data_IF_108063928860
#
_entry.id   IF_108063928860
#
_cell.length_a   1.000
_cell.length_b   1.000
_cell.length_c   1.000
_cell.angle_alpha   90.00
_cell.angle_beta   90.00
_cell.angle_gamma   90.00
#
_symmetry.space_group_name_H-M   'P 1'
#
loop_
_entity.id
_entity.type
_entity.pdbx_description
1 polymer ?
#
# COMPACT_ATOMS: atom_id res chain seq x y z
N UNK A 1 -4.24 3.10 9.55
CA UNK A 1 -4.31 4.59 10.48
C UNK A 1 -6.12 4.40 9.89
N UNK A 2 -5.97 4.84 8.41
CA UNK A 2 -7.70 4.60 7.82
C UNK A 2 -8.67 3.57 8.16
N UNK A 3 -7.93 2.09 8.40
CA UNK A 3 -8.66 1.14 8.75
C UNK A 3 -8.75 1.06 10.46
N UNK A 4 -8.05 1.94 11.12
CA UNK A 4 -8.12 1.66 12.73
C UNK A 4 -9.43 2.02 13.42
N UNK A 5 -10.19 1.71 14.05
CA UNK A 5 -11.12 2.42 14.65
C UNK A 5 -10.69 3.64 15.44
N UNK A 6 -11.25 4.76 15.74
CA UNK A 6 -10.99 5.22 16.96
C UNK A 6 -12.26 4.91 17.88
N UNK A 7 -12.63 5.93 19.09
CA UNK A 7 -13.11 5.34 20.55
C UNK A 7 -14.84 5.52 20.54
N UNK A 8 -14.93 6.01 18.73
CA UNK A 8 -16.46 5.68 17.87
C UNK A 8 -16.95 5.09 16.92
N UNK A 9 -15.89 3.89 16.91
CA UNK A 9 -15.87 3.04 15.72
C UNK A 9 -15.59 3.55 14.23
N UNK A 10 -15.47 4.96 15.04
CA UNK A 10 -14.94 5.20 13.13
C UNK A 10 -13.51 5.78 13.07
N UNK A 11 -12.91 5.51 11.65
CA UNK A 11 -11.43 5.53 11.05
C UNK A 11 -11.01 6.39 11.71
N UNK A 12 -9.63 6.62 12.44
CA UNK A 12 -8.73 7.13 12.79
C UNK A 12 -8.43 8.43 12.40
N UNK A 13 -8.03 8.43 10.83
CA UNK A 13 -7.98 8.79 10.75
C UNK A 13 -8.92 9.54 9.43
N UNK A 14 -8.96 10.28 8.78
CA UNK A 14 -9.16 10.94 7.05
C UNK A 14 -8.18 11.04 6.31
N UNK A 15 -8.89 10.43 5.28
CA UNK A 15 -7.86 10.89 3.68
C UNK A 15 -7.00 12.45 3.78
N UNK A 16 -7.55 13.34 4.47
CA UNK A 16 -6.92 14.99 4.26
C UNK A 16 -5.94 14.88 5.49
N UNK A 17 -6.20 14.08 6.45
CA UNK A 17 -5.01 13.66 7.79
C UNK A 17 -3.83 13.05 7.52
N UNK A 18 -4.11 12.10 6.54
CA UNK A 18 -2.50 11.75 6.32
C UNK A 18 -1.65 12.77 5.56
N UNK A 19 -1.88 13.47 4.76
CA UNK A 19 -1.39 14.74 4.08
C UNK A 19 -0.50 15.40 5.24
N UNK A 20 -1.23 16.00 6.54
CA UNK A 20 -0.35 16.60 7.42
C UNK A 20 0.47 15.54 8.34
N UNK A 21 -0.34 14.53 8.66
CA UNK A 21 0.59 13.39 9.42
C UNK A 21 2.04 13.43 8.88
N UNK A 22 2.16 13.42 7.62
CA UNK A 22 3.16 13.23 6.79
C UNK A 22 4.22 14.60 7.15
N UNK A 23 3.67 15.59 7.15
CA UNK A 23 4.02 17.01 6.71
C UNK A 23 4.85 17.47 7.92
N UNK A 24 4.27 17.08 9.13
CA UNK A 24 4.30 17.19 10.47
C UNK A 24 5.60 16.33 11.21
N UNK A 25 5.71 14.76 10.65
CA UNK A 25 5.87 13.53 11.30
C UNK A 25 7.34 12.73 10.49
N UNK A 26 7.21 13.56 9.23
CA UNK A 26 8.76 12.78 8.42
C UNK A 26 9.76 13.44 8.45
N UNK A 27 10.05 14.44 8.47
CA UNK A 27 11.34 15.12 9.87
C UNK A 27 11.67 14.72 10.35
N UNK A 28 10.88 13.96 10.96
CA UNK A 28 11.25 13.35 13.21
C UNK A 28 11.74 11.88 12.33
N UNK A 29 10.92 11.03 11.51
CA UNK A 29 11.05 9.83 11.30
C UNK A 29 12.39 9.74 10.12
N UNK A 30 13.06 10.57 9.06
CA UNK A 30 13.91 10.92 8.47
C UNK A 30 14.68 11.94 8.76
N UNK A 31 15.26 12.41 10.42
CA UNK A 31 15.93 13.67 10.10
C UNK A 31 17.27 13.74 9.30
N UNK A 32 16.99 15.09 8.60
CA UNK A 32 17.81 15.38 7.42
C UNK A 32 19.27 15.62 8.65
N UNK A 33 20.36 15.47 8.46
CA UNK A 33 21.76 15.62 8.93
C UNK A 33 22.73 16.47 7.91
N UNK A 34 22.70 18.17 8.49
CA UNK A 34 23.21 19.05 7.47
C UNK A 34 24.61 18.86 7.96
N UNK A 35 25.56 18.56 9.26
CA UNK A 35 26.77 18.34 9.00
C UNK A 35 26.85 16.46 9.41
N UNK A 36 27.76 16.13 9.08
CA UNK A 36 28.55 14.56 9.81
C UNK A 36 30.04 15.01 10.00
N UNK A 37 29.58 14.75 11.57
CA UNK A 37 30.82 14.73 12.41
C UNK A 37 31.50 13.42 11.53
N UNK A 38 33.21 13.52 11.87
CA UNK A 38 33.87 12.67 10.58
C UNK A 38 33.44 10.79 11.83
N UNK A 39 33.18 10.78 12.79
CA UNK A 39 32.92 9.69 13.70
C UNK A 39 31.84 8.89 13.49
N UNK A 40 30.70 9.32 12.42
CA UNK A 40 29.33 8.86 12.07
C UNK A 40 29.84 7.90 10.51
N UNK A 41 30.69 8.19 10.37
CA UNK A 41 30.59 7.35 8.87
C UNK A 41 31.06 5.82 9.04
N UNK A 42 31.72 5.38 10.42
CA UNK A 42 31.95 4.35 11.12
C UNK A 42 30.31 3.39 11.09
N UNK A 43 29.42 4.52 11.54
CA UNK A 43 28.39 4.21 11.81
C UNK A 43 27.01 3.97 10.27
N UNK A 44 27.58 4.12 9.59
CA UNK A 44 26.81 3.74 8.59
C UNK A 44 27.54 2.08 7.60
N UNK A 45 28.50 1.84 8.38
CA UNK A 45 28.95 0.42 8.64
C UNK A 45 28.19 -0.52 9.78
N UNK A 46 27.76 0.48 10.34
CA UNK A 46 26.94 -0.20 11.75
C UNK A 46 25.81 -0.02 12.16
N UNK A 47 24.48 -0.55 11.33
CA UNK A 47 23.51 -0.30 11.68
C UNK A 47 22.48 0.36 10.34
N UNK A 48 21.43 0.37 10.61
CA UNK A 48 20.58 1.12 9.55
C UNK A 48 20.58 2.55 9.50
N UNK A 49 20.91 3.06 8.77
CA UNK A 49 20.17 4.91 8.59
C UNK A 49 19.84 5.80 9.11
N UNK A 50 18.48 4.56 9.79
CA UNK A 50 17.65 5.43 10.82
C UNK A 50 17.24 4.98 12.37
N UNK A 51 17.70 4.79 13.34
CA UNK A 51 17.40 4.10 14.84
C UNK A 51 15.57 3.70 14.55
N UNK A 52 14.69 4.34 14.00
CA UNK A 52 13.08 4.08 13.94
C UNK A 52 12.76 4.08 15.43
N UNK A 53 13.47 4.51 16.38
CA UNK A 53 12.22 5.04 17.46
C UNK A 53 11.62 5.79 17.46
N UNK A 54 11.85 6.86 17.10
CA UNK A 54 10.59 8.12 16.41
C UNK A 54 9.28 7.43 15.97
N UNK A 55 9.59 6.64 14.91
CA UNK A 55 8.46 6.05 14.15
C UNK A 55 7.90 4.68 14.98
N UNK A 56 8.98 3.90 15.77
CA UNK A 56 7.72 3.06 16.87
C UNK A 56 7.17 3.52 17.80
N UNK A 57 7.81 4.92 18.81
CA UNK A 57 6.92 5.37 19.60
C UNK A 57 5.50 5.90 18.54
N UNK A 58 5.26 6.73 17.90
CA UNK A 58 4.69 7.50 16.72
C UNK A 58 3.39 6.52 16.56
N UNK A 59 3.68 5.30 15.60
CA UNK A 59 3.07 4.32 15.25
C UNK A 59 2.03 3.76 16.73
N UNK A 60 3.08 3.46 17.82
CA UNK A 60 2.38 3.17 19.41
C UNK A 60 1.49 3.93 19.53
N UNK A 61 2.01 5.66 19.83
CA UNK A 61 0.87 6.38 19.85
C UNK A 61 -0.23 6.50 19.54
N UNK A 62 -0.68 6.37 18.01
CA UNK A 62 -1.49 6.64 17.13
C UNK A 62 -2.30 5.29 17.39
N UNK A 63 -1.86 4.15 17.07
CA UNK A 63 -2.47 2.85 17.40
C UNK A 63 -2.67 1.77 18.55
N UNK A 64 -2.34 2.73 19.37
CA UNK A 64 -2.63 1.85 20.71
C UNK A 64 -2.50 0.98 20.66
N UNK A 65 -3.32 -0.33 21.22
CA UNK A 65 -3.29 -1.40 21.31
C UNK A 65 -4.18 -2.19 20.27
N UNK A 66 -4.99 -1.81 19.24
CA UNK A 66 -5.31 -1.89 18.30
C UNK A 66 -4.59 -3.06 17.71
N UNK A 67 -6.01 -4.91 17.55
CA UNK A 67 -5.04 -5.73 17.09
C UNK A 67 -5.66 -5.66 15.56
N UNK A 68 -5.11 -6.56 14.36
CA UNK A 68 -5.44 -6.73 13.35
C UNK A 68 -6.86 -6.87 12.98
N UNK A 69 -7.44 -8.03 14.10
CA UNK A 69 -8.92 -8.45 13.58
C UNK A 69 -9.99 -7.24 14.04
N UNK A 70 -9.53 -6.01 14.45
CA UNK A 70 -10.27 -4.60 15.35
C UNK A 70 -10.66 -3.91 14.52
N UNK A 71 -9.77 -3.97 12.46
CA UNK A 71 -9.94 -2.78 11.68
C UNK A 71 -11.34 -3.30 10.60
N UNK A 72 -11.65 -1.76 10.85
CA UNK A 72 -13.09 -1.45 10.08
C UNK A 72 -13.46 -2.20 8.86
N UNK A 73 -12.44 -2.47 7.94
CA UNK A 73 -12.41 -2.83 6.54
C UNK A 73 -11.27 -4.14 6.77
N UNK A 74 -11.99 -5.18 5.60
CA UNK A 74 -10.47 -5.66 5.53
C UNK A 74 -9.30 -5.32 4.85
N UNK A 75 -7.91 -5.19 5.59
CA UNK A 75 -7.02 -5.08 5.07
C UNK A 75 -5.91 -6.54 4.74
N UNK A 76 -4.58 -6.08 3.95
CA UNK A 76 -3.82 -6.98 3.48
C UNK A 76 -3.04 -5.85 3.57
N UNK A 77 -1.64 -6.89 4.40
CA UNK A 77 -0.60 -5.42 4.90
C UNK A 77 0.27 -6.76 4.73
N UNK A 78 1.43 -6.68 3.36
CA UNK A 78 2.67 -7.40 3.31
C UNK A 78 3.70 -7.30 3.85
N UNK A 79 4.73 -8.25 4.50
CA UNK A 79 6.01 -8.29 5.32
C UNK A 79 6.93 -9.18 4.76
N UNK A 80 8.15 -9.18 5.23
CA UNK A 80 8.90 -10.64 4.84
C UNK A 80 9.81 -11.12 6.11
N UNK A 81 9.64 -11.95 6.40
CA UNK A 81 9.99 -12.60 7.40
C UNK A 81 11.31 -13.21 7.36
N UNK A 82 12.13 -12.71 7.78
CA UNK A 82 14.22 -13.17 7.64
C UNK A 82 14.63 -14.39 8.29
N UNK A 83 13.47 -15.24 9.15
CA UNK A 83 14.20 -15.72 9.72
C UNK A 83 13.59 -17.31 9.03
N UNK A 84 11.91 -17.14 8.36
CA UNK A 84 11.83 -17.95 7.33
C UNK A 84 11.91 -17.80 5.99
N UNK A 85 12.58 -17.00 5.83
CA UNK A 85 12.71 -16.29 4.38
C UNK A 85 11.98 -16.53 3.51
N UNK A 86 10.51 -15.76 4.38
CA UNK A 86 9.25 -16.00 3.44
C UNK A 86 8.51 -14.72 3.55
N UNK A 87 7.33 -14.13 2.48
CA UNK A 87 6.45 -13.39 2.84
C UNK A 87 5.53 -14.06 3.88
N UNK A 88 5.06 -12.91 4.86
CA UNK A 88 4.26 -12.98 5.70
C UNK A 88 2.96 -11.41 5.25
N UNK A 89 1.90 -11.98 5.58
CA UNK A 89 1.02 -11.60 4.46
C UNK A 89 -0.39 -10.98 6.03
N UNK A 90 -0.12 -9.81 6.45
CA UNK A 90 -1.08 -9.62 7.23
C UNK A 90 -2.65 -9.46 7.14
N UNK A 91 -3.39 -10.39 6.76
CA UNK A 91 -4.86 -10.07 6.33
C UNK A 91 -5.68 -10.71 7.31
N UNK A 92 -6.85 -9.96 7.49
CA UNK A 92 -8.20 -9.65 8.12
C UNK A 92 -8.64 -11.41 7.91
N UNK A 93 -8.58 -11.50 6.31
CA UNK A 93 -9.40 -12.80 5.69
C UNK A 93 -8.55 -14.41 6.38
N UNK A 94 -7.29 -13.68 6.30
CA UNK A 94 -6.85 -15.16 6.77
C UNK A 94 -6.74 -15.42 7.71
N UNK A 95 -6.39 -14.27 9.05
CA UNK A 95 -6.42 -14.35 10.96
C UNK A 95 -7.76 -15.12 10.91
N UNK A 96 -8.66 -15.05 10.21
CA UNK A 96 -10.16 -16.07 10.75
C UNK A 96 -9.80 -17.79 10.97
N UNK A 97 -8.69 -18.15 10.51
CA UNK A 97 -8.44 -19.58 10.16
C UNK A 97 -7.07 -19.45 11.05
N UNK A 98 -6.57 -18.51 10.95
CA UNK A 98 -5.10 -18.62 11.89
C UNK A 98 -5.09 -17.39 12.42
N UNK A 99 -5.45 -17.60 13.97
CA UNK A 99 -5.09 -16.45 14.70
C UNK A 99 -4.12 -16.20 15.50
N UNK A 100 -3.53 -16.45 15.10
CA UNK A 100 -1.48 -16.13 15.10
C UNK A 100 -1.17 -15.06 13.88
N UNK A 101 -1.83 -14.77 13.15
CA UNK A 101 -1.73 -13.24 12.66
C UNK A 101 -2.50 -12.32 13.22
N UNK A 102 -3.30 -12.45 14.64
CA UNK A 102 -3.62 -11.10 15.06
C UNK A 102 -3.05 -10.64 15.99
N UNK A 103 -1.81 -9.87 15.37
CA UNK A 103 -0.69 -8.92 15.74
C UNK A 103 -1.59 -7.64 15.83
N UNK A 104 -0.81 -6.65 17.21
CA UNK A 104 -0.98 -5.30 16.89
C UNK A 104 -0.66 -4.62 15.48
N UNK A 105 -1.34 -3.79 15.23
CA UNK A 105 -1.75 -2.82 13.73
C UNK A 105 -0.24 -2.19 14.26
N UNK A 106 -0.04 -1.52 15.45
CA UNK A 106 1.90 -0.95 15.64
C UNK A 106 2.73 -1.76 15.20
N UNK A 107 2.61 -2.90 15.70
CA UNK A 107 3.78 -3.93 15.02
C UNK A 107 3.64 -4.68 13.19
N UNK A 108 2.52 -4.24 13.02
CA UNK A 108 2.58 -4.89 11.65
C UNK A 108 3.02 -3.48 10.63
N UNK A 109 2.30 -2.25 11.14
CA UNK A 109 3.39 -1.02 10.13
C UNK A 109 4.18 -0.54 10.80
N UNK A 110 4.72 -1.07 12.14
CA UNK A 110 6.34 -0.82 12.02
C UNK A 110 7.24 -1.81 10.98
N UNK A 111 6.55 -3.34 10.74
CA UNK A 111 7.75 -4.26 9.98
C UNK A 111 7.02 -4.09 8.65
N UNK A 112 6.06 -3.80 8.16
CA UNK A 112 6.05 -3.51 7.09
C UNK A 112 6.83 -1.76 6.45
N UNK A 113 7.13 -0.92 7.45
CA UNK A 113 7.82 0.12 6.86
C UNK A 113 9.16 -0.08 7.07
N UNK A 114 9.95 -1.43 7.30
CA UNK A 114 11.39 -1.65 8.11
C UNK A 114 12.11 -1.85 6.60
N UNK A 115 12.03 -1.06 6.08
CA UNK A 115 12.97 -0.79 4.81
C UNK A 115 14.71 -1.15 4.86
N UNK A 116 15.19 -2.45 4.26
CA UNK A 116 16.51 -2.63 4.62
C UNK A 116 17.27 -1.50 4.96
N UNK A 117 18.48 -1.19 4.69
CA UNK A 117 19.37 -0.43 5.11
C UNK A 117 18.65 1.00 5.81
N UNK A 118 17.69 1.01 5.44
CA UNK A 118 16.87 2.49 6.45
C UNK A 118 16.63 2.30 7.63
N UNK A 119 15.48 1.55 7.89
CA UNK A 119 15.34 1.03 9.61
C UNK A 119 15.50 -0.52 9.61
N UNK A 120 15.36 -0.67 11.56
CA UNK A 120 15.69 -1.79 11.88
C UNK A 120 15.12 -2.81 11.52
N UNK A 121 15.03 -4.29 11.39
CA UNK A 121 13.74 -5.14 11.41
C UNK A 121 13.09 -5.30 12.41
N UNK A 122 11.79 -5.55 12.85
CA UNK A 122 11.48 -5.58 13.85
C UNK A 122 11.09 -6.87 14.31
N UNK A 123 11.05 -7.40 15.76
CA UNK A 123 10.78 -8.58 16.12
C UNK A 123 9.87 -8.19 17.50
N UNK A 124 8.72 -9.27 17.51
CA UNK A 124 7.57 -9.58 18.37
C UNK A 124 7.31 -11.10 18.44
N UNK A 125 6.13 -11.36 19.29
CA UNK A 125 5.78 -12.69 19.55
C UNK A 125 4.35 -12.48 19.90
N UNK A 126 3.26 -13.67 19.40
CA UNK A 126 2.10 -13.51 19.51
C UNK A 126 1.98 -14.98 20.04
N UNK A 127 1.71 -14.98 21.17
CA UNK A 127 0.85 -16.17 22.13
C UNK A 127 -0.98 -16.31 21.47
N UNK A 128 -0.47 -17.61 20.75
CA UNK A 128 -1.85 -18.15 20.40
C UNK A 128 -2.61 -19.02 21.98
N UNK A 129 -3.41 -18.21 22.17
CA UNK A 129 -4.27 -18.82 23.03
C UNK A 129 -5.07 -20.43 23.52
N UNK A 130 -5.35 -20.66 21.70
CA UNK A 130 -6.07 -22.00 21.69
C UNK A 130 -4.65 -23.11 21.55
N UNK A 131 -3.36 -22.31 21.36
CA UNK A 131 -2.40 -23.98 21.32
C UNK A 131 -1.69 -23.90 22.26
N UNK A 132 -1.04 -23.32 23.27
CA UNK A 132 -0.11 -22.62 23.64
C UNK A 132 1.28 -22.39 23.13
N UNK A 133 1.01 -22.53 21.48
CA UNK A 133 2.59 -21.93 20.96
C UNK A 133 2.23 -20.62 20.83
N UNK A 134 4.04 -19.87 21.28
CA UNK A 134 4.40 -19.04 20.90
C UNK A 134 4.65 -18.86 19.20
N UNK A 135 4.18 -17.77 18.52
CA UNK A 135 4.64 -17.76 17.03
C UNK A 135 5.54 -16.18 17.31
N UNK A 136 6.17 -16.31 16.66
CA UNK A 136 8.00 -15.11 16.64
C UNK A 136 7.62 -15.03 15.12
N UNK A 137 8.18 -13.63 15.46
CA UNK A 137 7.97 -12.60 13.35
C UNK A 137 9.09 -12.09 14.14
N UNK A 138 9.80 -12.29 12.64
CA UNK A 138 11.47 -11.35 12.76
C UNK A 138 11.12 -10.94 11.40
N UNK A 139 10.62 -9.74 11.01
CA UNK A 139 9.76 -9.14 10.08
C UNK A 139 10.77 -7.52 9.42
N UNK A 140 10.95 -7.72 8.03
CA UNK A 140 11.38 -6.34 7.48
C UNK A 140 10.22 -6.26 6.43
N UNK A 141 10.18 -4.32 5.98
CA UNK A 141 9.34 -3.78 5.15
C UNK A 141 9.09 -5.24 4.15
N UNK A 142 7.54 -4.78 3.41
CA UNK A 142 6.45 -5.62 2.47
C UNK A 142 6.65 -5.64 1.17
N UNK A 143 7.77 -4.19 0.60
CA UNK A 143 8.21 -3.98 -0.38
C UNK A 143 9.81 -4.78 -0.89
N UNK A 144 9.80 -6.01 -0.15
CA UNK A 144 10.97 -6.44 -0.49
C UNK A 144 10.29 -7.91 -1.29
N UNK A 145 8.43 -8.18 -0.59
CA UNK A 145 7.96 -9.21 -1.01
C UNK A 145 6.53 -8.58 -2.14
N UNK A 146 6.40 -7.73 -2.27
CA UNK A 146 4.95 -7.06 -2.60
C UNK A 146 5.19 -5.53 -2.73
N UNK A 147 6.09 -4.77 -3.71
CA UNK A 147 6.15 -3.65 -3.67
C UNK A 147 4.70 -2.87 -4.45
N UNK A 148 4.03 -3.60 -4.82
CA UNK A 148 2.86 -3.22 -5.54
C UNK A 148 1.98 -4.21 -4.70
N UNK A 149 1.28 -4.05 -3.98
CA UNK A 149 0.32 -5.08 -3.01
C UNK A 149 -1.02 -6.01 -3.92
N UNK A 150 -0.99 -4.86 -4.97
CA UNK A 150 -2.79 -5.05 -5.37
C UNK A 150 -2.85 -6.37 -6.17
N UNK A 151 -1.63 -7.08 -6.58
CA UNK A 151 -2.00 -8.80 -7.08
C UNK A 151 -2.22 -9.58 -5.87
N UNK A 152 -1.39 -9.44 -4.84
CA UNK A 152 -1.65 -10.04 -3.35
C UNK A 152 -3.47 -9.81 -2.60
N UNK A 153 -3.54 -8.49 -2.71
CA UNK A 153 -4.85 -7.89 -2.29
C UNK A 153 -6.30 -8.77 -3.32
N UNK A 154 -5.99 -8.63 -4.83
CA UNK A 154 -6.63 -9.81 -5.36
C UNK A 154 -6.62 -11.05 -5.20
N UNK A 155 -5.47 -11.36 -4.66
CA UNK A 155 -5.72 -13.09 -4.51
C UNK A 155 -5.95 -13.59 -3.26
N UNK A 156 -5.80 -12.63 -1.71
CA UNK A 156 -7.09 -12.61 -0.85
C UNK A 156 -8.35 -12.51 -0.81
N UNK A 157 -8.85 -11.52 -1.83
CA UNK A 157 -10.06 -11.73 -2.33
C UNK A 157 -10.61 -13.15 -3.04
N UNK A 158 -9.92 -13.34 -4.04
CA UNK A 158 -9.87 -14.63 -4.70
C UNK A 158 -9.85 -15.99 -4.13
N UNK A 159 -8.82 -15.97 -2.94
CA UNK A 159 -9.56 -17.52 -2.40
C UNK A 159 -10.87 -17.25 -1.30
N UNK A 160 -11.19 -15.87 -0.92
CA UNK A 160 -12.23 -16.23 -0.12
C UNK A 160 -13.11 -16.35 -1.22
N UNK A 161 -13.18 -16.09 -2.42
CA UNK A 161 -14.68 -16.62 -3.15
C UNK A 161 -14.27 -17.45 -3.68
N UNK A 162 -13.03 -18.36 -3.45
CA UNK A 162 -13.22 -19.73 -3.89
C UNK A 162 -13.35 -20.64 -2.57
N UNK A 163 -13.18 -20.00 -1.29
CA UNK A 163 -13.91 -20.48 -0.33
C UNK A 163 -15.58 -20.44 0.14
N UNK A 164 -15.92 -20.00 -0.58
CA UNK A 164 -17.77 -19.75 -0.81
C UNK A 164 -17.95 -18.36 0.49
N UNK A 165 -16.98 -17.67 0.58
CA UNK A 165 -17.56 -17.07 1.85
C UNK A 165 -18.74 -16.01 1.24
N UNK A 166 -19.97 -15.98 2.28
CA UNK A 166 -20.96 -15.32 2.14
C UNK A 166 -20.72 -14.13 2.01
N UNK A 167 -19.76 -13.28 2.40
CA UNK A 167 -19.87 -12.00 2.30
C UNK A 167 -19.70 -11.43 1.01
N UNK A 168 -19.27 -12.57 -0.18
CA UNK A 168 -18.71 -12.55 -1.78
C UNK A 168 -19.95 -12.68 -2.12
N UNK A 169 -20.60 -12.40 -3.49
CA UNK A 169 -21.58 -13.12 -4.23
C UNK A 169 -20.85 -13.79 -5.50
N UNK A 170 -21.63 -14.77 -5.30
CA UNK A 170 -21.25 -15.90 -6.38
C UNK A 170 -20.84 -15.16 -7.75
N UNK A 171 -20.06 -14.99 -7.47
CA UNK A 171 -18.75 -14.74 -8.35
C UNK A 171 -17.64 -15.51 -9.09
N UNK A 172 -17.93 -16.25 -10.38
CA UNK A 172 -16.93 -17.30 -10.56
C UNK A 172 -15.56 -16.64 -10.48
N UNK A 173 -14.57 -17.51 -9.95
CA UNK A 173 -13.06 -17.59 -9.61
C UNK A 173 -12.68 -16.37 -10.89
N UNK A 174 -11.42 -15.83 -10.52
CA UNK A 174 -11.31 -15.07 -11.64
C UNK A 174 -12.16 -14.20 -12.67
N UNK A 175 -13.20 -13.90 -12.42
CA UNK A 175 -14.23 -13.10 -12.89
C UNK A 175 -13.64 -11.76 -12.52
N UNK A 176 -12.79 -10.83 -13.12
CA UNK A 176 -12.15 -9.87 -13.01
C UNK A 176 -13.39 -8.30 -13.12
N UNK A 177 -14.36 -9.04 -14.17
CA UNK A 177 -15.36 -7.75 -14.33
C UNK A 177 -16.09 -7.40 -13.31
N UNK A 178 -16.17 -8.03 -12.44
CA UNK A 178 -16.53 -7.93 -11.04
C UNK A 178 -15.55 -7.33 -9.93
N UNK A 179 -14.58 -6.78 -10.11
CA UNK A 179 -13.31 -6.40 -9.07
C UNK A 179 -13.70 -4.57 -9.80
N UNK A 180 -13.26 -4.07 -8.98
CA UNK A 180 -13.52 -2.11 -9.03
C UNK A 180 -11.52 -2.13 -8.00
N UNK A 181 -10.67 -1.93 -8.60
CA UNK A 181 -9.19 -1.54 -8.09
C UNK A 181 -9.27 -0.65 -8.74
N UNK A 182 -8.44 0.42 -7.39
CA UNK A 182 -7.56 2.00 -7.09
C UNK A 182 -6.31 1.49 -6.25
N UNK A 183 -5.34 1.10 -7.80
CA UNK A 183 -4.06 1.23 -7.22
C UNK A 183 -2.98 2.61 -7.27
N UNK A 184 -2.55 2.78 -6.24
CA UNK A 184 -1.87 4.33 -6.26
C UNK A 184 -0.42 4.08 -6.00
N UNK A 185 0.26 4.43 -6.66
CA UNK A 185 1.79 4.52 -6.74
C UNK A 185 2.14 5.54 -5.77
N UNK A 186 3.67 5.17 -5.73
CA UNK A 186 4.38 6.68 -4.78
C UNK A 186 5.41 7.33 -5.48
N UNK A 187 5.12 7.15 -7.13
CA UNK A 187 5.71 7.39 -8.38
C UNK A 187 7.19 6.66 -8.44
N UNK A 188 7.82 7.10 -9.46
CA UNK A 188 8.73 6.30 -9.86
C UNK A 188 10.02 7.76 -10.60
N UNK A 189 11.00 7.47 -10.11
CA UNK A 189 12.15 8.23 -10.68
C UNK A 189 11.99 7.55 -12.00
N UNK A 190 12.35 9.08 -12.82
CA UNK A 190 12.05 9.51 -14.59
C UNK A 190 13.08 8.72 -15.00
N UNK A 191 12.56 7.48 -15.82
CA UNK A 191 13.64 6.46 -16.45
C UNK A 191 14.81 7.01 -17.60
N UNK A 192 15.36 8.03 -16.03
CA UNK A 192 17.05 8.07 -16.48
C UNK A 192 17.61 6.64 -16.39
N UNK A 193 18.27 6.51 -17.13
CA UNK A 193 19.18 5.60 -17.65
C UNK A 193 20.19 5.54 -16.29
N UNK A 194 19.54 5.35 -14.95
CA UNK A 194 20.37 5.04 -14.24
C UNK A 194 21.66 4.64 -13.73
N UNK A 195 21.68 3.26 -14.44
CA UNK A 195 22.60 2.44 -14.27
C UNK A 195 22.24 1.85 -15.99
N UNK A 196 24.12 1.76 -16.62
CA UNK A 196 24.45 0.47 -17.69
C UNK A 196 25.02 -0.26 -17.52
N UNK A 197 25.10 -1.15 -18.16
CA UNK A 197 25.39 -2.69 -17.80
C UNK A 197 27.21 -2.27 -17.63
N UNK A 198 27.53 -1.71 -18.45
CA UNK A 198 29.06 -1.47 -18.39
C UNK A 198 29.58 -1.05 -17.36
N UNK A 199 29.01 0.06 -16.58
CA UNK A 199 29.05 0.60 -15.23
C UNK A 199 28.88 -0.29 -14.56
N UNK A 200 27.71 -1.21 -14.33
CA UNK A 200 27.50 -2.20 -13.02
C UNK A 200 28.69 -4.11 -13.73
N UNK A 201 29.14 -3.67 -14.73
CA UNK A 201 29.99 -4.61 -14.62
C UNK A 201 31.21 -5.05 -14.15
N UNK A 202 31.69 -3.45 -13.56
CA UNK A 202 32.94 -3.24 -12.66
C UNK A 202 32.49 -3.25 -10.84
N UNK A 203 31.05 -3.44 -11.71
CA UNK A 203 30.50 -2.99 -9.42
C UNK A 203 30.88 -3.99 -8.32
N UNK A 204 31.50 -3.94 -7.22
CA UNK A 204 31.53 -4.98 -6.04
C UNK A 204 30.09 -5.20 -5.44
N UNK A 205 30.68 -5.82 -4.12
CA UNK A 205 29.54 -5.74 -3.36
C UNK A 205 29.01 -4.20 -2.74
N UNK A 206 30.08 -3.67 -2.50
CA UNK A 206 29.92 -2.05 -1.69
C UNK A 206 28.87 -1.28 -2.89
N UNK A 207 29.47 -1.20 -4.42
CA UNK A 207 28.57 -0.89 -5.22
C UNK A 207 27.01 -0.99 -5.30
N UNK A 208 26.97 -1.87 -5.61
CA UNK A 208 25.60 -2.43 -5.05
C UNK A 208 24.92 -2.03 -4.12
N UNK A 209 25.66 -2.12 -2.70
CA UNK A 209 24.82 -1.04 -2.03
C UNK A 209 24.61 0.38 -1.73
N UNK A 210 25.81 0.99 -2.29
CA UNK A 210 26.00 2.47 -1.89
C UNK A 210 26.13 3.13 -2.90
N UNK A 211 26.27 3.11 -4.21
CA UNK A 211 26.33 3.33 -5.44
C UNK A 211 25.04 4.66 -5.64
N UNK A 212 25.74 6.27 -5.99
CA UNK A 212 25.22 6.97 -6.18
C UNK A 212 24.10 7.82 -4.77
N UNK A 213 24.67 6.90 -3.92
CA UNK A 213 23.75 7.18 -2.51
C UNK A 213 22.39 6.70 -2.37
N UNK A 214 22.30 6.10 -3.03
CA UNK A 214 21.50 4.84 -3.30
C UNK A 214 21.55 3.48 -2.66
N UNK A 215 20.87 2.36 -2.87
CA UNK A 215 20.94 0.70 -2.98
C UNK A 215 20.19 0.25 -4.14
N UNK A 216 21.05 -0.18 -4.91
CA UNK A 216 20.86 -0.18 -6.07
C UNK A 216 20.25 -1.52 -6.08
N UNK A 217 20.70 -2.70 -5.57
CA UNK A 217 20.08 -3.72 -5.25
C UNK A 217 18.94 -3.63 -4.70
N UNK A 218 18.19 -2.76 -3.95
CA UNK A 218 16.68 -2.89 -3.53
C UNK A 218 16.05 -1.84 -4.12
N UNK A 219 16.62 -1.41 -5.11
CA UNK A 219 16.23 -0.18 -6.06
C UNK A 219 15.75 -1.14 -7.10
N UNK A 220 16.53 -2.02 -7.63
CA UNK A 220 16.16 -2.79 -9.02
C UNK A 220 15.29 -3.76 -8.74
N UNK A 221 15.64 -4.76 -7.33
CA UNK A 221 14.15 -5.43 -6.69
C UNK A 221 12.99 -4.61 -6.08
N UNK A 222 12.74 -3.63 -5.74
CA UNK A 222 11.64 -3.28 -5.43
C UNK A 222 10.30 -2.79 -6.80
N UNK A 223 11.28 -2.19 -8.04
CA UNK A 223 10.55 -2.02 -8.59
C UNK A 223 10.09 -2.90 -9.49
N UNK A 224 11.06 -4.09 -10.03
CA UNK A 224 10.61 -5.14 -10.25
C UNK A 224 9.51 -6.01 -9.78
N UNK A 225 9.39 -5.84 -8.66
CA UNK A 225 8.30 -6.16 -8.06
C UNK A 225 7.55 -5.36 -8.16
N UNK A 226 6.94 -4.07 -7.93
CA UNK A 226 5.98 -3.19 -8.58
C UNK A 226 5.88 -3.54 -10.48
N UNK A 227 6.60 -3.24 -11.07
CA UNK A 227 6.70 -3.77 -12.83
C UNK A 227 5.74 -4.43 -13.03
N UNK A 228 5.92 -5.88 -12.58
CA UNK A 228 5.67 -7.45 -12.91
C UNK A 228 4.31 -7.25 -12.82
N UNK A 229 3.74 -6.86 -11.74
CA UNK A 229 2.64 -6.63 -11.12
C UNK A 229 1.77 -5.51 -11.94
N UNK A 230 1.37 -4.59 -12.58
CA UNK A 230 1.14 -3.67 -13.19
C UNK A 230 1.34 -4.24 -14.87
N UNK A 231 2.40 -4.71 -15.35
CA UNK A 231 2.50 -5.53 -16.28
C UNK A 231 1.25 -6.80 -16.36
N UNK A 232 1.22 -7.69 -15.56
CA UNK A 232 0.23 -8.81 -15.02
C UNK A 232 -1.26 -8.40 -15.28
N UNK A 233 -1.24 -7.20 -14.37
CA UNK A 233 -2.92 -6.57 -14.08
C UNK A 233 -3.50 -5.80 -15.65
N UNK A 234 -2.53 -5.27 -15.98
CA UNK A 234 -2.78 -4.61 -17.04
C UNK A 234 -2.88 -6.14 -18.32
N UNK A 235 -2.41 -7.20 -19.03
CA UNK A 235 -2.76 -7.96 -19.43
C UNK A 235 -4.17 -8.16 -19.28
N UNK A 236 -4.35 -8.57 -17.83
CA UNK A 236 -5.79 -9.39 -17.29
C UNK A 236 -6.78 -8.72 -17.69
N UNK A 237 -6.73 -7.18 -17.42
CA UNK A 237 -8.14 -6.21 -17.58
C UNK A 237 -8.18 -6.32 -19.26
N UNK A 238 -7.20 -6.03 -19.63
CA UNK A 238 -6.84 -5.79 -21.23
C UNK A 238 -8.28 -7.14 -21.99
N UNK A 239 -7.51 -8.01 -21.84
CA UNK A 239 -7.77 -9.42 -22.18
C UNK A 239 -9.43 -9.76 -21.58
N UNK A 240 -9.70 -9.18 -20.36
CA UNK A 240 -11.36 -9.24 -20.34
C UNK A 240 -11.98 -8.08 -20.63
N UNK A 241 -11.52 -7.02 -20.95
CA UNK A 241 -12.22 -6.19 -21.56
C UNK A 241 -12.89 -5.03 -20.32
N UNK A 242 -12.06 -5.14 -19.64
CA UNK A 242 -13.02 -4.38 -18.04
C UNK A 242 -11.43 -3.70 -17.98
N UNK A 243 -10.34 -2.98 -18.35
CA UNK A 243 -9.50 -2.21 -18.17
C UNK A 243 -9.80 -1.04 -17.24
N UNK A 244 -11.50 -0.45 -17.76
CA UNK A 244 -11.85 0.75 -16.77
C UNK A 244 -12.17 0.73 -15.27
N UNK A 245 -12.29 -0.47 -15.10
CA UNK A 245 -11.96 -1.04 -13.43
C UNK A 245 -10.74 -0.85 -12.75
N UNK A 246 -10.07 -1.08 -13.38
CA UNK A 246 -8.39 -0.94 -13.32
C UNK A 246 -7.77 1.09 -13.13
N UNK A 247 -7.73 1.17 -12.13
CA UNK A 247 -7.48 2.42 -11.97
C UNK A 247 -5.93 2.42 -11.05
N UNK A 248 -5.26 3.17 -12.01
CA UNK A 248 -3.56 3.15 -11.63
C UNK A 248 -3.02 4.50 -11.61
N UNK A 249 -2.83 5.18 -10.78
CA UNK A 249 -2.39 6.23 -10.31
C UNK A 249 -0.84 6.04 -10.48
N UNK A 250 0.05 6.92 -10.91
CA UNK A 250 1.15 6.97 -11.49
C UNK A 250 2.42 8.02 -11.88
N UNK A 251 3.43 8.53 -11.05
CA UNK A 251 4.13 9.36 -11.69
C UNK A 251 5.37 8.76 -12.16
N UNK A 252 5.62 8.75 -12.95
CA UNK A 252 7.27 7.72 -13.40
C UNK A 252 8.03 9.02 -13.91
N UNK A 253 7.93 10.27 -13.76
CA UNK A 253 8.57 11.16 -14.01
C UNK A 253 9.08 12.14 -13.00
N UNK A 254 9.20 11.69 -11.45
CA UNK A 254 10.38 12.02 -10.33
C UNK A 254 11.69 11.93 -10.87
N UNK A 255 12.29 13.22 -9.90
CA UNK A 255 13.81 13.71 -10.39
C UNK A 255 14.24 14.30 -8.92
N UNK A 256 15.80 14.50 -8.84
CA UNK A 256 16.37 15.08 -7.81
C UNK A 256 15.95 14.32 -6.52
N UNK A 257 15.56 15.41 -5.49
CA UNK A 257 15.05 15.21 -4.32
C UNK A 257 13.59 14.53 -3.99
N UNK A 258 13.03 14.71 -5.09
CA UNK A 258 11.51 14.19 -5.07
C UNK A 258 11.88 12.88 -5.18
N UNK A 259 12.57 12.40 -5.96
CA UNK A 259 12.99 10.48 -6.27
C UNK A 259 13.44 10.13 -5.09
N UNK A 260 13.44 10.41 -4.03
CA UNK A 260 14.50 10.27 -3.12
C UNK A 260 13.44 9.57 -2.27
N UNK A 261 13.70 8.24 -1.44
CA UNK A 261 12.36 7.78 -0.76
C UNK A 261 12.78 8.55 0.90
N UNK A 262 13.41 9.01 1.48
CA UNK A 262 14.15 9.16 2.71
C UNK A 262 14.45 10.68 2.97
N UNK A 263 14.34 11.75 2.02
CA UNK A 263 15.33 13.29 1.70
C UNK A 263 13.60 13.84 1.87
N UNK A 264 13.14 13.83 3.59
CA UNK A 264 12.30 14.89 4.53
C UNK A 264 12.75 15.71 4.78
N UNK A 265 12.90 17.04 3.84
CA UNK A 265 13.07 18.62 4.22
C UNK A 265 12.04 18.96 4.13
N UNK A 266 11.09 20.19 4.61
CA UNK A 266 10.23 21.39 4.10
C UNK A 266 9.80 21.09 2.86
N UNK A 267 11.29 22.23 2.24
CA UNK A 267 10.70 21.98 1.10
C UNK A 267 10.46 20.66 -0.16
N UNK A 268 11.28 19.85 0.29
CA UNK A 268 10.70 18.55 -0.43
C UNK A 268 9.37 17.67 -0.89
N UNK A 269 8.82 17.87 0.87
CA UNK A 269 7.51 17.90 1.07
C UNK A 269 6.83 18.15 0.55
N UNK A 270 6.54 19.48 0.35
CA UNK A 270 5.51 20.86 -0.09
C UNK A 270 6.09 20.12 -1.51
N UNK A 271 7.43 19.98 -2.48
CA UNK A 271 7.07 19.53 -4.01
C UNK A 271 6.51 18.08 -3.84
N UNK A 272 6.67 17.23 -3.50
CA UNK A 272 5.59 16.14 -3.30
C UNK A 272 4.04 16.56 -2.70
N UNK A 273 3.80 17.60 -2.68
CA UNK A 273 2.34 17.68 -2.66
C UNK A 273 2.25 18.65 -4.07
N UNK A 274 2.87 19.07 -4.45
CA UNK A 274 2.67 19.34 -5.74
C UNK A 274 2.73 18.74 -6.51
N UNK A 275 3.40 17.78 -6.93
CA UNK A 275 3.71 16.51 -7.68
C UNK A 275 2.09 15.67 -7.49
N UNK A 276 1.70 15.63 -6.34
CA UNK A 276 0.28 15.24 -6.03
C UNK A 276 -0.99 15.63 -6.84
N UNK A 277 -0.56 16.95 -6.91
CA UNK A 277 -1.48 17.77 -7.17
C UNK A 277 -1.88 17.89 -8.62
N UNK A 278 -0.64 17.82 -9.39
CA UNK A 278 -0.39 17.67 -10.33
C UNK A 278 -0.62 16.36 -11.20
N UNK A 279 -0.86 15.49 -10.35
CA UNK A 279 -0.80 14.33 -11.05
C UNK A 279 -2.55 13.98 -10.89
N UNK A 280 -3.25 14.70 -10.48
CA UNK A 280 -4.67 14.73 -10.50
C UNK A 280 -5.06 15.64 -12.12
N UNK A 281 -4.16 16.72 -12.46
CA UNK A 281 -4.34 17.12 -13.99
C UNK A 281 -3.48 15.76 -14.84
N UNK A 282 -3.20 15.46 -14.72
CA UNK A 282 -2.33 14.29 -15.70
C UNK A 282 -3.42 13.40 -16.38
N UNK A 283 -3.13 12.83 -17.84
CA UNK A 283 -4.30 11.71 -18.60
C UNK A 283 -4.32 11.05 -17.43
N UNK A 284 -5.14 9.51 -17.41
CA UNK A 284 -5.03 8.28 -16.70
C UNK A 284 -3.84 7.93 -17.85
N UNK A 285 -3.07 6.87 -17.16
CA UNK A 285 -1.98 6.19 -18.10
C UNK A 285 -1.86 4.76 -17.93
N UNK A 286 -1.60 4.12 -18.68
CA UNK A 286 -1.53 2.55 -18.43
C UNK A 286 0.21 2.07 -19.03
N UNK A 287 0.47 0.82 -18.55
CA UNK A 287 2.12 0.58 -19.26
C UNK A 287 1.32 -0.17 -20.35
N UNK A 288 2.46 0.03 -21.19
CA UNK A 288 2.97 -0.24 -22.28
C UNK A 288 3.66 -1.74 -22.26
N UNK A 289 2.73 -2.55 -22.98
CA UNK A 289 3.55 -3.94 -22.54
C UNK A 289 4.63 -4.37 -23.31
N UNK A 290 4.76 -3.38 -23.89
CA UNK A 290 6.10 -4.28 -24.97
C UNK A 290 7.26 -3.03 -24.32
N UNK A 291 7.23 -1.89 -24.26
CA UNK A 291 8.25 -0.88 -23.26
C UNK A 291 8.23 -0.76 -21.73
N UNK A 292 7.27 -1.49 -21.72
CA UNK A 292 7.35 -1.54 -19.71
C UNK A 292 7.31 -0.48 -19.23
N UNK A 293 6.61 0.97 -19.72
CA UNK A 293 6.69 2.34 -19.45
C UNK A 293 5.23 2.66 -19.42
N UNK A 294 4.43 3.27 -18.78
CA UNK A 294 3.37 3.91 -18.30
C UNK A 294 3.11 5.17 -19.59
N UNK A 295 2.47 4.82 -20.52
CA UNK A 295 2.06 5.83 -21.11
C UNK A 295 0.51 6.51 -21.67
N UNK A 296 0.11 7.33 -21.80
CA UNK A 296 -1.02 8.21 -21.95
C UNK A 296 -2.29 7.76 -22.36
N UNK A 297 -3.31 7.37 -21.68
CA UNK A 297 -4.63 6.65 -22.55
C UNK A 297 -5.17 7.51 -23.81
N UNK A 298 -4.66 7.40 -24.66
CA UNK A 298 -4.74 8.79 -26.03
C UNK A 298 -6.45 8.81 -26.20
N UNK A 299 -6.84 7.48 -26.09
CA UNK A 299 -7.90 7.04 -26.81
C UNK A 299 -9.45 8.48 -25.71
N UNK A 300 -8.83 7.83 -24.57
CA UNK A 300 -10.54 8.82 -23.77
C UNK A 300 -9.94 10.15 -23.31
N UNK A 301 -8.71 10.93 -23.23
CA UNK A 301 -8.21 11.93 -22.77
C UNK A 301 -9.20 12.40 -21.38
N UNK A 302 -9.42 11.29 -19.70
CA UNK A 302 -9.69 11.09 -19.19
C UNK A 302 -8.75 11.62 -18.00
N UNK A 303 -8.82 12.37 -17.26
CA UNK A 303 -7.68 12.87 -15.99
C UNK A 303 -7.78 12.15 -15.27
N UNK A 304 -6.59 11.88 -14.38
CA UNK A 304 -7.04 11.25 -13.12
C UNK A 304 -8.04 11.76 -12.17
N UNK A 305 -8.00 13.05 -12.08
CA UNK A 305 -9.11 13.58 -11.28
C UNK A 305 -10.88 13.23 -11.71
N UNK A 306 -10.95 12.85 -12.84
CA UNK A 306 -12.03 12.41 -13.23
C UNK A 306 -12.48 11.15 -13.22
N UNK A 307 -11.78 10.52 -13.73
CA UNK A 307 -11.43 9.42 -12.96
C UNK A 307 -11.57 8.65 -12.03
N UNK A 308 -11.39 8.99 -10.85
CA UNK A 308 -11.03 9.57 -9.86
C UNK A 308 -13.08 9.44 -9.08
N UNK A 309 -12.95 11.13 -10.03
CA UNK A 309 -14.92 11.11 -9.44
C UNK A 309 -15.57 10.28 -9.99
N UNK A 310 -15.27 9.14 -11.07
CA UNK A 310 -16.11 8.42 -11.66
C UNK A 310 -16.29 7.03 -10.74
N UNK A 311 -14.90 6.60 -9.93
CA UNK A 311 -14.99 5.22 -9.58
C UNK A 311 -15.42 5.66 -7.91
N UNK A 312 -15.29 6.93 -7.32
CA UNK A 312 -16.39 7.65 -6.41
C UNK A 312 -17.99 7.29 -6.61
N UNK A 313 -18.29 7.52 -7.79
CA UNK A 313 -19.70 7.72 -8.00
C UNK A 313 -19.93 6.21 -7.76
N UNK A 314 -19.41 5.36 -8.45
CA UNK A 314 -19.82 3.31 -8.58
C UNK A 314 -18.99 3.00 -7.33
N UNK A 315 -18.15 3.57 -6.18
CA UNK A 315 -18.69 3.07 -4.85
C UNK A 315 -19.72 3.77 -4.32
N UNK A 316 -20.32 4.55 -4.05
CA UNK A 316 -21.01 5.47 -3.76
C UNK A 316 -22.39 4.85 -3.91
N UNK A 317 -22.95 4.38 -5.11
CA UNK A 317 -24.01 3.58 -5.74
C UNK A 317 -23.91 2.17 -5.09
N UNK A 318 -22.88 1.41 -5.60
CA UNK A 318 -22.46 0.12 -4.79
C UNK A 318 -22.96 0.26 -3.52
N UNK A 319 -22.55 1.05 -2.35
CA UNK A 319 -22.89 1.13 -1.19
C UNK A 319 -24.58 1.43 -0.85
N UNK A 320 -24.84 2.02 -1.74
CA UNK A 320 -26.07 2.48 -1.39
C UNK A 320 -27.20 1.14 -1.89
N UNK A 321 -26.85 0.92 -2.80
CA UNK A 321 -26.88 -0.96 -3.47
C UNK A 321 -27.24 -1.84 -2.26
N UNK A 322 -26.23 -2.15 -1.44
CA UNK A 322 -25.79 -2.74 -0.43
C UNK A 322 -26.78 -2.66 0.49
N UNK A 323 -26.67 -1.59 1.01
CA UNK A 323 -27.46 -0.70 2.39
C UNK A 323 -29.25 -0.92 2.27
N UNK A 324 -29.39 -0.83 0.77
CA UNK A 324 -30.80 -0.70 0.13
C UNK A 324 -31.20 -2.71 0.50
N UNK A 325 -30.49 -2.93 0.24
CA UNK A 325 -30.42 -4.79 -0.06
C UNK A 325 -30.38 -5.24 1.28
N UNK A 326 -29.50 -4.75 2.44
CA UNK A 326 -29.53 -5.32 3.97
C UNK A 326 -30.84 -5.26 4.39
N UNK A 327 -31.13 -6.18 5.70
CA UNK A 327 -32.63 -6.26 5.88
C UNK A 327 -32.79 -4.98 6.28
N UNK A 328 -32.21 -4.05 6.91
CA UNK A 328 -32.88 -2.98 7.82
C UNK A 328 -33.20 -1.76 6.71
N UNK A 329 -32.44 -2.17 5.40
CA UNK A 329 -33.21 -1.72 4.31
C UNK A 329 -34.42 -1.78 3.62
N UNK A 330 -34.37 -3.30 3.74
CA UNK A 330 -35.58 -3.50 3.13
C UNK A 330 -36.56 -3.30 4.21
N UNK A 331 -36.37 -3.52 5.63
CA UNK A 331 -37.83 -2.91 6.16
C UNK A 331 -37.86 -1.46 6.25
N UNK A 332 -37.23 -0.60 6.32
CA UNK A 332 -37.09 0.93 5.86
C UNK A 332 -38.38 0.87 4.43
N UNK A 333 -37.62 0.38 3.15
CA UNK A 333 -38.59 0.35 2.15
C UNK A 333 -40.02 -0.04 1.85
N UNK A 334 -40.13 -1.51 3.03
CA UNK A 334 -41.73 -1.74 2.98
C UNK A 334 -42.39 -0.51 4.21
N UNK A 335 -41.58 0.03 5.37
CA UNK A 335 -42.65 1.10 5.73
C UNK A 335 -42.68 2.37 4.94
N UNK A 336 -42.14 2.49 3.61
CA UNK A 336 -42.21 3.52 2.65
C UNK A 336 -43.52 3.44 1.87
N UNK A 337 -43.67 1.63 1.52
CA UNK A 337 -44.53 1.27 0.56
C UNK A 337 -46.36 1.05 1.94
N UNK A 338 -45.88 1.16 2.95
CA UNK A 338 -47.03 0.89 3.66
C UNK A 338 -47.65 1.87 3.93
N UNK A 339 -46.92 3.18 3.85
CA UNK A 339 -47.23 4.78 4.60
C UNK A 339 -47.62 5.58 3.06
N UNK A 340 -47.18 4.65 1.58
CA UNK A 340 -47.81 5.52 0.35
C UNK A 340 -48.85 4.71 0.33
N UNK A 341 -49.45 3.80 0.21
CA UNK A 341 -50.73 3.14 0.31
C UNK A 341 -51.87 4.38 0.63
N UNK A 342 -52.66 4.93 0.29
CA UNK A 342 -53.84 5.60 1.00
C UNK A 342 -54.73 4.41 1.04
N UNK A 343 -55.87 4.60 2.48
CA UNK A 343 -56.20 4.21 2.63
C UNK A 343 -57.35 4.51 1.39
N UNK A 344 -58.04 3.42 0.72
CA UNK A 344 -58.98 3.76 -0.48
C UNK A 344 -59.10 4.52 -1.50
#
# INVERSE_FOLDING_TARGET
MLAAPDENNRPLFSAKNIKQFYLDHCPKIFPQIRRWPIGRIVKLLSGPKYDGEYLHKLVKEKLGDIKLHQTLTKVVIPTFDIKLLQPTIFSTYEMKNNPSLDAYLSDICISTSAAPTFLPAHHFKIEATATQKTREFNLIDGGVAANNPTLVAIGEVTKEVIKENPDFYAIKPMDYRRFLVISLGTGAPKSEMKYTAEQAAEWGMLDWLTNGGSTPIIDVFSRASSDMVDLHLSVIFQALRCEQNYLRIQDDTLSGKVASVDVATQKNLNDLVKVGEGLLKKPVSRVNLETGIFEDCISNSETNEQALIRFAKLLSEERRLRHARSPQGRAAALKLENNASPAT
#
